data_IF_154308553917
#
_entry.id   IF_154308553917
#
_cell.length_a   1.000
_cell.length_b   1.000
_cell.length_c   1.000
_cell.angle_alpha   90.00
_cell.angle_beta   90.00
_cell.angle_gamma   90.00
#
_symmetry.space_group_name_H-M   'P 1'
#
loop_
_entity.id
_entity.type
_entity.pdbx_description
1 polymer ?
#
# COMPACT_ATOMS: atom_id res chain seq x y z
N UNK A 1 -18.52 1.81 -21.74
CA UNK A 1 -16.87 0.93 -21.05
C UNK A 1 -16.25 1.59 -20.02
N UNK A 2 -16.04 0.13 -19.75
CA UNK A 2 -16.11 0.00 -18.36
C UNK A 2 -15.05 0.16 -17.92
N UNK A 3 -14.64 0.90 -16.67
CA UNK A 3 -13.14 1.23 -16.25
C UNK A 3 -12.78 -0.19 -14.91
N UNK A 4 -11.79 0.17 -15.55
CA UNK A 4 -10.90 -1.00 -15.24
C UNK A 4 -10.20 -1.00 -13.86
N UNK A 5 -10.92 -1.16 -12.77
CA UNK A 5 -11.16 -0.82 -11.04
C UNK A 5 -10.09 -2.08 -10.83
N UNK A 6 -8.87 -1.33 -9.83
CA UNK A 6 -7.69 -2.34 -8.94
C UNK A 6 -8.94 -3.68 -8.05
N UNK A 7 -8.35 -4.64 -8.38
CA UNK A 7 -9.08 -5.62 -7.54
C UNK A 7 -8.58 -5.86 -6.16
N UNK A 8 -7.59 -4.80 -5.89
CA UNK A 8 -7.25 -5.10 -4.50
C UNK A 8 -8.04 -4.47 -3.54
N UNK A 9 -7.67 -4.77 -1.97
CA UNK A 9 -8.64 -3.74 -1.38
C UNK A 9 -7.83 -2.96 -0.79
N UNK A 10 -8.66 -1.79 -0.59
CA UNK A 10 -8.35 -0.07 -0.99
C UNK A 10 -7.62 0.36 -1.78
N UNK A 11 -7.99 -0.32 -3.14
CA UNK A 11 -7.09 0.66 -3.79
C UNK A 11 -8.12 1.39 -4.87
N UNK A 12 -7.69 2.47 -4.70
CA UNK A 12 -9.37 3.75 -5.43
C UNK A 12 -8.69 3.95 -7.16
N UNK A 13 -7.64 3.25 -7.46
CA UNK A 13 -7.00 3.14 -9.28
C UNK A 13 -8.07 2.57 -9.81
N UNK A 14 -8.92 3.48 -11.00
CA UNK A 14 -9.61 2.44 -12.34
C UNK A 14 -8.97 2.64 -13.65
N UNK A 15 -7.80 2.53 -13.59
CA UNK A 15 -6.88 2.63 -15.03
C UNK A 15 -5.67 1.40 -14.58
N UNK A 16 -6.54 0.07 -14.70
CA UNK A 16 -5.53 -1.17 -14.15
C UNK A 16 -5.41 -1.65 -15.65
N UNK A 17 -4.22 -1.74 -16.08
CA UNK A 17 -3.75 -2.50 -17.16
C UNK A 17 -3.74 -3.96 -17.39
N UNK A 18 -3.43 -4.45 -16.27
CA UNK A 18 -2.78 -5.76 -15.34
C UNK A 18 -3.49 -6.41 -15.12
N UNK A 19 -4.08 -7.70 -16.10
CA UNK A 19 -4.99 -8.86 -15.25
C UNK A 19 -4.10 -10.09 -15.11
N UNK A 20 -4.87 -10.44 -14.41
CA UNK A 20 -4.12 -11.64 -13.69
C UNK A 20 -5.88 -12.79 -13.76
N UNK A 21 -5.91 -14.07 -14.71
CA UNK A 21 -7.03 -14.62 -14.29
C UNK A 21 -7.39 -15.43 -13.38
N UNK A 22 -6.66 -15.28 -12.45
CA UNK A 22 -6.66 -16.10 -10.82
C UNK A 22 -6.90 -15.14 -9.85
N UNK A 23 -6.01 -13.80 -10.02
CA UNK A 23 -6.15 -12.46 -8.86
C UNK A 23 -6.93 -10.91 -9.43
N UNK A 24 -7.51 -11.49 -10.27
CA UNK A 24 -8.26 -10.07 -11.40
C UNK A 24 -7.43 -8.80 -11.79
N UNK A 25 -7.78 -7.81 -11.61
CA UNK A 25 -7.18 -6.73 -12.40
C UNK A 25 -6.11 -5.66 -11.17
N UNK A 26 -4.48 -5.48 -11.71
CA UNK A 26 -3.79 -5.09 -10.55
C UNK A 26 -3.25 -3.47 -11.18
N UNK A 27 -3.03 -2.30 -10.46
CA UNK A 27 -2.80 -1.09 -11.36
C UNK A 27 -0.93 -1.52 -10.61
N UNK A 28 0.14 -0.32 -11.87
CA UNK A 28 0.99 -0.80 -11.49
C UNK A 28 1.71 -0.28 -10.43
N UNK A 29 1.04 0.82 -9.60
CA UNK A 29 1.70 1.16 -8.35
C UNK A 29 1.58 -0.59 -7.45
N UNK A 30 0.49 -0.86 -7.90
CA UNK A 30 0.53 -2.08 -6.01
C UNK A 30 1.29 -3.35 -7.15
N UNK A 31 1.45 -3.42 -8.24
CA UNK A 31 2.39 -4.33 -8.92
C UNK A 31 3.85 -3.86 -8.49
N UNK A 32 4.05 -2.64 -8.66
CA UNK A 32 5.30 -2.55 -8.13
C UNK A 32 5.91 -2.79 -6.47
N UNK A 33 4.70 -2.69 -5.44
CA UNK A 33 4.60 -2.56 -4.36
C UNK A 33 4.63 -4.45 -4.17
N UNK A 34 4.03 -5.12 -4.83
CA UNK A 34 4.31 -6.50 -4.60
C UNK A 34 5.44 -7.03 -4.90
N UNK A 35 6.22 -6.12 -6.38
CA UNK A 35 7.56 -6.65 -6.41
C UNK A 35 8.34 -6.29 -5.15
N UNK A 36 8.56 -4.95 -4.82
CA UNK A 36 9.29 -4.61 -3.72
C UNK A 36 8.91 -5.56 -2.35
N UNK A 37 7.79 -5.89 -1.96
CA UNK A 37 7.46 -7.07 -1.63
C UNK A 37 8.27 -8.40 -1.34
N UNK A 38 8.89 -9.08 -2.06
CA UNK A 38 9.53 -9.65 -2.96
C UNK A 38 9.31 -10.95 -3.23
N UNK A 39 9.82 -11.77 -3.72
CA UNK A 39 9.33 -12.98 -4.80
C UNK A 39 8.05 -14.34 -3.85
N UNK A 40 8.81 -14.32 -2.87
CA UNK A 40 8.28 -14.82 -1.33
C UNK A 40 6.41 -14.78 -0.68
N UNK A 41 6.40 -13.49 -1.63
CA UNK A 41 5.09 -12.96 -1.21
C UNK A 41 3.44 -13.64 -1.88
N UNK A 42 3.15 -14.11 -1.06
CA UNK A 42 1.66 -14.97 -1.24
C UNK A 42 0.90 -13.44 -2.02
N UNK A 43 0.37 -13.50 -3.47
CA UNK A 43 0.28 -12.65 -4.21
C UNK A 43 -1.80 -13.09 -3.68
N UNK A 44 -2.24 -13.36 -3.15
CA UNK A 44 -3.48 -13.37 -2.87
C UNK A 44 -3.92 -13.04 -1.44
N UNK A 45 -2.91 -13.05 -0.60
CA UNK A 45 -2.86 -12.11 0.86
C UNK A 45 -2.35 -10.51 0.37
N UNK A 46 -1.44 -10.54 -0.77
CA UNK A 46 -1.56 -9.13 -1.36
C UNK A 46 -2.55 -8.86 -1.42
N UNK A 47 -3.37 -8.85 -2.23
CA UNK A 47 -4.69 -8.74 -2.95
C UNK A 47 -5.60 -8.16 -2.10
N UNK A 48 -5.62 -8.71 -0.59
CA UNK A 48 -6.93 -8.56 0.09
C UNK A 48 -6.50 -7.91 0.97
N UNK A 49 -4.84 -7.30 1.22
CA UNK A 49 -4.55 -6.78 2.07
C UNK A 49 -4.98 -5.55 1.84
N UNK A 50 -5.40 -3.90 2.89
CA UNK A 50 -6.12 -2.74 2.21
C UNK A 50 -4.10 -2.39 1.88
N UNK A 51 -4.54 -1.26 0.49
CA UNK A 51 -3.63 -0.55 0.36
C UNK A 51 -2.76 0.19 1.23
N UNK A 52 -2.06 0.29 2.21
CA UNK A 52 -1.88 1.29 2.83
C UNK A 52 -1.90 2.16 2.85
N UNK A 53 -2.41 3.62 2.70
CA UNK A 53 -2.48 4.20 2.03
C UNK A 53 -1.68 5.08 3.10
N UNK A 54 -0.43 5.39 2.35
CA UNK A 54 0.73 6.44 3.26
C UNK A 54 0.60 7.17 4.63
N UNK A 55 0.75 6.81 5.30
CA UNK A 55 -0.30 7.78 6.77
C UNK A 55 1.14 8.92 6.13
N UNK A 56 0.92 9.83 5.59
CA UNK A 56 1.81 11.11 5.17
C UNK A 56 3.01 11.33 6.11
N UNK A 57 4.31 11.05 5.78
CA UNK A 57 5.38 11.32 6.92
C UNK A 57 5.01 12.24 7.82
N UNK A 58 4.26 13.11 7.93
CA UNK A 58 4.23 14.42 8.98
C UNK A 58 2.99 13.29 9.80
N UNK A 59 1.84 12.69 9.92
CA UNK A 59 1.05 12.30 10.41
C UNK A 59 1.67 10.89 10.98
N UNK A 60 2.53 10.11 10.47
CA UNK A 60 3.39 8.99 11.23
C UNK A 60 4.24 10.21 11.90
N UNK A 61 4.52 10.83 11.43
CA UNK A 61 5.83 11.62 12.69
C UNK A 61 5.02 12.65 13.64
N UNK A 62 3.85 12.95 13.28
CA UNK A 62 3.42 13.20 14.83
C UNK A 62 2.76 12.28 15.77
N UNK A 63 2.52 11.12 15.30
CA UNK A 63 2.24 9.90 16.06
C UNK A 63 4.01 9.22 16.39
N UNK A 64 4.71 9.19 16.04
CA UNK A 64 5.95 8.56 16.69
C UNK A 64 6.35 9.82 17.70
N UNK A 65 6.27 11.05 17.56
CA UNK A 65 7.05 12.50 17.91
C UNK A 65 6.30 12.10 19.75
N UNK A 66 4.90 12.04 19.81
CA UNK A 66 4.07 11.41 21.30
C UNK A 66 4.48 10.26 21.51
N UNK A 67 5.23 9.34 21.35
CA UNK A 67 5.63 7.93 21.81
C UNK A 67 6.76 7.69 21.86
N UNK A 68 8.03 8.81 21.23
CA UNK A 68 9.57 8.68 21.32
C UNK A 68 9.74 10.33 21.46
N UNK A 69 8.86 11.27 22.41
CA UNK A 69 9.49 12.54 22.98
C UNK A 69 10.94 12.79 22.92
N UNK A 70 11.73 13.67 22.34
CA UNK A 70 12.93 14.04 22.41
C UNK A 70 13.13 14.42 23.80
N UNK A 71 13.60 13.87 24.58
CA UNK A 71 13.95 14.02 25.98
C UNK A 71 15.44 14.94 25.94
N UNK A 72 14.88 16.63 25.78
CA UNK A 72 16.07 17.65 26.14
C UNK A 72 16.61 17.25 27.52
N UNK A 73 17.32 16.67 28.01
CA UNK A 73 17.89 16.91 29.16
C UNK A 73 19.36 17.71 29.37
N UNK A 74 18.81 19.13 29.19
CA UNK A 74 19.64 19.88 29.53
C UNK A 74 20.12 20.42 30.55
N UNK A 75 21.26 19.43 31.27
CA UNK A 75 21.65 19.43 32.08
C UNK A 75 23.72 19.70 32.15
#
# INVERSE_FOLDING_TARGET
MGVLACDRSGCENVMCDRLSNTYGYICNECFDELVKSGAETNIGDFMHTPKTQATSEDEARARFDVAFPLMNHSL
#
